data_IF_034234053461
#
_entry.id   IF_034234053461
#
_cell.length_a   1.000
_cell.length_b   1.000
_cell.length_c   1.000
_cell.angle_alpha   90.00
_cell.angle_beta   90.00
_cell.angle_gamma   90.00
#
_symmetry.space_group_name_H-M   'P 1'
#
loop_
_entity.id
_entity.type
_entity.pdbx_description
1 polymer ?
#
# COMPACT_ATOMS: atom_id res chain seq x y z
N UNK A 1 1.04 13.32 11.77
CA UNK A 1 0.22 13.32 10.82
C UNK A 1 1.11 14.01 9.80
N UNK A 2 1.74 13.82 8.59
CA UNK A 2 2.21 14.25 7.68
C UNK A 2 1.38 15.54 7.33
N UNK A 3 2.27 16.70 6.74
CA UNK A 3 1.44 17.57 5.91
C UNK A 3 1.36 17.25 4.92
N UNK A 4 0.06 18.06 3.97
CA UNK A 4 0.13 17.64 2.52
C UNK A 4 1.44 17.69 1.31
N UNK A 5 2.13 18.90 1.86
CA UNK A 5 3.66 19.33 1.23
C UNK A 5 4.68 17.67 1.25
N UNK A 6 4.54 17.52 2.84
CA UNK A 6 5.39 16.71 3.70
C UNK A 6 4.75 15.16 3.12
N UNK A 7 3.95 14.80 2.69
CA UNK A 7 3.21 13.53 2.05
C UNK A 7 3.65 13.78 0.34
N UNK A 8 3.89 14.78 0.00
CA UNK A 8 3.70 14.86 -1.53
C UNK A 8 5.38 15.14 -1.96
N UNK A 9 6.18 15.28 -0.81
CA UNK A 9 7.51 15.41 -1.26
C UNK A 9 7.58 13.45 -0.82
N UNK A 10 6.75 12.29 0.29
CA UNK A 10 7.15 11.18 0.24
C UNK A 10 6.93 10.74 -0.42
N UNK A 11 6.05 10.93 -1.59
CA UNK A 11 5.59 10.47 -2.94
C UNK A 11 6.86 10.50 -4.01
N UNK A 12 7.22 12.03 -4.15
CA UNK A 12 8.33 12.04 -5.22
C UNK A 12 9.32 11.20 -4.52
N UNK A 13 9.80 11.29 -3.63
CA UNK A 13 10.94 10.08 -3.25
C UNK A 13 10.70 8.53 -3.76
N UNK A 14 9.48 8.02 -3.36
CA UNK A 14 8.76 6.98 -3.79
C UNK A 14 9.56 6.56 -5.64
N UNK A 15 8.45 7.66 -6.15
CA UNK A 15 8.74 7.60 -7.37
C UNK A 15 9.95 8.13 -8.26
N UNK A 16 11.23 8.27 -7.68
CA UNK A 16 12.18 8.53 -7.83
C UNK A 16 12.65 7.38 -7.69
N UNK A 17 12.77 6.72 -7.18
CA UNK A 17 13.29 5.33 -6.43
C UNK A 17 12.74 4.18 -6.94
N UNK A 18 11.30 3.68 -7.63
CA UNK A 18 11.00 2.69 -7.34
C UNK A 18 11.41 1.58 -8.77
N UNK A 19 11.92 1.89 -9.39
CA UNK A 19 12.49 1.26 -10.38
C UNK A 19 13.60 0.41 -9.89
N UNK A 20 14.80 1.31 -8.97
CA UNK A 20 16.00 0.28 -8.73
C UNK A 20 14.92 -0.41 -7.13
N UNK A 21 14.27 -0.23 -6.82
CA UNK A 21 13.75 -0.46 -5.59
C UNK A 21 13.41 -1.79 -6.24
N UNK A 22 12.63 -1.87 -7.34
CA UNK A 22 11.86 -3.07 -7.58
C UNK A 22 12.68 -3.80 -8.09
N UNK A 23 13.96 -3.53 -8.97
CA UNK A 23 15.32 -4.73 -9.06
C UNK A 23 15.61 -4.80 -7.76
N UNK A 24 16.24 -4.37 -6.92
CA UNK A 24 16.35 -4.87 -5.39
C UNK A 24 15.49 -5.63 -4.66
N UNK A 25 14.17 -5.78 -4.47
CA UNK A 25 13.31 -6.59 -4.25
C UNK A 25 13.17 -7.75 -4.81
N UNK A 26 13.73 -7.88 -6.53
CA UNK A 26 13.38 -8.78 -7.14
C UNK A 26 14.79 -9.55 -6.48
N UNK A 27 16.12 -9.36 -6.79
CA UNK A 27 16.82 -10.15 -6.59
C UNK A 27 16.73 -10.89 -5.01
N UNK A 28 15.77 -10.87 -4.23
CA UNK A 28 15.69 -11.29 -2.71
C UNK A 28 14.04 -12.11 -3.03
N UNK A 29 13.03 -11.83 -3.69
CA UNK A 29 12.05 -12.59 -3.54
C UNK A 29 11.63 -13.26 -5.12
N UNK A 30 12.37 -12.68 -6.22
CA UNK A 30 11.57 -12.93 -7.82
C UNK A 30 11.00 -11.99 -8.08
N UNK A 31 10.65 -12.34 -9.47
CA UNK A 31 10.12 -10.80 -9.80
C UNK A 31 9.45 -10.21 -9.62
N UNK A 32 9.08 -8.73 -9.82
CA UNK A 32 8.17 -8.02 -9.35
C UNK A 32 7.22 -8.24 -10.30
N UNK A 33 5.98 -8.14 -9.80
CA UNK A 33 4.58 -8.64 -11.24
C UNK A 33 4.39 -7.46 -11.39
N UNK A 34 3.80 -8.06 -12.73
CA UNK A 34 3.28 -7.75 -14.33
C UNK A 34 1.99 -7.64 -14.18
N UNK A 35 1.19 -7.03 -14.78
CA UNK A 35 -0.21 -7.23 -15.56
C UNK A 35 0.09 -6.31 -16.45
N UNK A 36 -0.29 -6.51 -17.66
CA UNK A 36 -0.39 -6.10 -19.35
C UNK A 36 0.82 -5.25 -19.53
N UNK A 37 2.05 -5.80 -19.08
CA UNK A 37 3.40 -5.34 -19.19
C UNK A 37 3.15 -3.74 -18.54
N UNK A 38 3.09 -3.58 -17.02
CA UNK A 38 2.67 -2.32 -15.76
C UNK A 38 3.26 -3.12 -15.07
N UNK A 39 4.22 -2.67 -14.09
CA UNK A 39 4.91 -3.35 -12.75
C UNK A 39 3.17 -3.23 -11.72
N UNK A 40 3.08 -4.08 -11.17
CA UNK A 40 2.17 -3.59 -10.00
C UNK A 40 2.43 -2.52 -8.81
N UNK A 41 2.04 -1.74 -8.64
CA UNK A 41 1.90 -1.11 -7.90
C UNK A 41 2.62 -1.03 -6.49
N UNK A 42 3.53 -0.39 -5.66
CA UNK A 42 4.22 -0.49 -4.34
C UNK A 42 3.38 -0.14 -3.51
N UNK A 43 2.60 -0.96 -2.62
CA UNK A 43 1.79 -0.74 -1.43
C UNK A 43 2.37 -0.20 -0.21
N UNK A 44 2.20 0.40 0.80
CA UNK A 44 3.21 0.98 1.83
C UNK A 44 2.35 0.57 2.67
N UNK A 45 2.79 -0.50 3.44
CA UNK A 45 2.25 -1.25 4.91
C UNK A 45 1.86 -0.35 6.34
N UNK A 46 2.83 0.39 5.67
CA UNK A 46 2.33 1.43 6.94
C UNK A 46 2.76 2.70 6.11
N UNK A 47 1.50 3.36 6.37
CA UNK A 47 0.85 4.66 4.83
C UNK A 47 1.96 5.80 5.34
N UNK A 48 2.20 6.54 4.46
CA UNK A 48 3.16 7.97 4.46
C UNK A 48 2.36 9.02 5.39
N UNK A 49 1.21 8.88 5.52
CA UNK A 49 0.42 9.81 6.08
C UNK A 49 0.86 9.88 7.41
N UNK A 50 1.09 8.75 8.08
CA UNK A 50 1.17 8.48 9.73
C UNK A 50 2.98 8.28 9.62
N UNK A 51 3.81 8.49 8.71
CA UNK A 51 4.88 8.61 8.78
C UNK A 51 5.84 7.00 8.44
N UNK A 52 4.79 6.14 7.66
CA UNK A 52 5.86 5.06 7.14
C UNK A 52 6.92 5.91 5.80
N UNK A 53 8.30 4.80 5.89
CA UNK A 53 9.23 5.55 5.46
C UNK A 53 8.73 5.27 3.78
N UNK A 54 8.92 6.22 2.33
CA UNK A 54 8.44 5.71 1.35
C UNK A 54 9.10 4.75 1.05
N UNK A 55 10.65 4.40 1.48
CA UNK A 55 11.89 3.85 0.59
C UNK A 55 12.02 2.54 1.38
N UNK A 56 11.37 2.08 2.71
CA UNK A 56 11.95 1.17 3.30
C UNK A 56 11.44 -0.22 2.87
N UNK A 57 12.20 -1.14 2.65
CA UNK A 57 12.18 -2.84 2.06
C UNK A 57 11.37 -3.59 2.50
N UNK A 58 11.17 -3.00 3.73
CA UNK A 58 9.90 -4.13 4.40
C UNK A 58 8.94 -3.18 4.81
N UNK A 59 8.93 -2.33 4.40
CA UNK A 59 7.26 -1.23 4.42
C UNK A 59 6.57 -1.38 3.07
N UNK A 60 7.02 -1.90 1.83
CA UNK A 60 6.45 -1.81 0.25
C UNK A 60 6.64 -3.01 0.02
N UNK A 61 5.38 -3.51 -0.35
CA UNK A 61 4.84 -5.08 -0.80
C UNK A 61 4.31 -4.66 -2.63
N UNK A 62 4.30 -5.09 -3.70
CA UNK A 62 3.92 -5.99 -5.03
C UNK A 62 2.25 -5.38 -4.17
N UNK A 63 0.87 -5.07 -4.97
CA UNK A 63 -0.19 -5.12 -4.73
C UNK A 63 -0.81 -5.24 -5.90
N UNK A 64 -1.75 -6.05 -6.61
CA UNK A 64 -2.40 -6.12 -7.83
C UNK A 64 -2.91 -4.92 -7.61
N UNK A 65 -3.02 -4.04 -8.81
CA UNK A 65 -3.60 -2.55 -8.85
C UNK A 65 -5.09 -2.49 -8.60
N UNK A 66 -6.03 -3.53 -8.78
CA UNK A 66 -7.48 -3.13 -8.07
C UNK A 66 -7.60 -3.60 -6.65
N UNK A 67 -7.11 -4.27 -6.36
CA UNK A 67 -6.75 -4.54 -4.30
C UNK A 67 -5.90 -3.04 -4.02
N UNK A 68 -4.67 -2.56 -4.71
CA UNK A 68 -4.11 -1.67 -4.40
C UNK A 68 -5.30 -0.10 -4.26
N UNK A 69 -5.92 0.26 -5.38
CA UNK A 69 -7.49 1.40 -5.46
C UNK A 69 -8.09 0.74 -4.26
N UNK A 70 -8.89 -0.43 -3.90
CA UNK A 70 -9.42 -0.66 -2.84
C UNK A 70 -8.92 -0.21 -1.68
N UNK A 71 -7.57 -0.68 -1.62
CA UNK A 71 -6.99 -0.10 0.03
C UNK A 71 -6.74 1.03 0.07
N UNK A 72 -6.00 2.20 -1.18
CA UNK A 72 -6.52 3.54 -0.92
C UNK A 72 -7.96 3.95 -0.45
N UNK A 73 -8.87 3.36 -0.99
CA UNK A 73 -9.98 4.24 -1.10
C UNK A 73 -10.97 4.03 0.64
N UNK A 74 -10.19 2.74 1.11
CA UNK A 74 -11.39 1.82 2.74
C UNK A 74 -10.47 2.36 3.58
N UNK A 75 -8.73 2.37 3.16
CA UNK A 75 -7.93 2.84 4.92
C UNK A 75 -8.51 4.07 5.38
N UNK A 76 -8.05 5.17 4.42
CA UNK A 76 -8.86 6.86 4.89
C UNK A 76 -9.90 6.32 5.60
N UNK A 77 -11.19 5.98 5.14
CA UNK A 77 -12.58 5.04 5.64
C UNK A 77 -12.25 4.57 6.96
N UNK A 78 -11.03 4.01 7.24
CA UNK A 78 -11.30 3.27 8.37
C UNK A 78 -11.14 3.91 9.38
N UNK A 79 -10.25 5.21 9.24
CA UNK A 79 -9.62 6.26 10.20
C UNK A 79 -11.03 7.80 10.26
N UNK A 80 -11.76 7.13 9.87
CA UNK A 80 -12.73 8.34 9.78
C UNK A 80 -14.14 7.61 10.74
N UNK A 81 -14.20 6.51 11.15
CA UNK A 81 -14.97 5.68 11.97
C UNK A 81 -16.55 5.42 11.40
N UNK A 82 -16.31 5.54 10.14
CA UNK A 82 -17.90 5.07 9.63
C UNK A 82 -18.37 3.84 8.83
N UNK A 83 -19.18 3.78 9.11
CA UNK A 83 -19.46 1.94 8.29
C UNK A 83 -18.73 2.12 6.77
N UNK A 84 -18.40 0.71 6.50
CA UNK A 84 -18.01 -0.47 6.96
C UNK A 84 -17.46 -0.42 8.29
N UNK A 85 -16.22 -0.02 8.77
CA UNK A 85 -15.05 0.00 9.11
C UNK A 85 -16.00 0.23 10.97
N UNK A 86 -16.52 0.54 11.23
CA UNK A 86 -16.96 0.46 12.98
C UNK A 86 -18.40 -0.05 12.38
N UNK A 87 -18.52 -0.87 11.72
CA UNK A 87 -19.50 -1.99 11.75
C UNK A 87 -19.09 -3.68 12.38
N UNK A 88 -20.25 -4.00 13.60
CA UNK A 88 -19.88 -5.33 14.14
C UNK A 88 -19.88 -6.33 13.21
N UNK A 89 -18.64 -6.70 13.04
CA UNK A 89 -18.90 -8.41 11.54
C UNK A 89 -19.82 -9.50 12.13
N UNK A 90 -20.01 -10.09 11.29
CA UNK A 90 -20.77 -11.53 11.42
C UNK A 90 -19.68 -12.41 12.78
N UNK A 91 -20.76 -13.01 13.89
CA UNK A 91 -20.18 -13.79 14.38
C UNK A 91 -19.53 -15.27 13.30
N UNK A 92 -18.20 -15.99 13.16
CA UNK A 92 -17.52 -16.50 12.26
C UNK A 92 -17.23 -15.94 11.01
N UNK A 93 -16.45 -14.37 10.87
CA UNK A 93 -16.31 -14.08 9.46
C UNK A 93 -15.58 -14.90 8.31
N UNK A 94 -14.38 -16.13 9.44
CA UNK A 94 -13.90 -16.98 7.88
C UNK A 94 -14.21 -18.30 8.24
N UNK A 95 -15.84 -18.76 9.02
CA UNK A 95 -16.41 -19.84 8.75
C UNK A 95 -15.94 -20.56 6.92
N UNK A 96 -15.41 -21.93 6.84
CA UNK A 96 -15.66 -22.21 5.31
C UNK A 96 -17.75 -23.48 5.46
N UNK A 97 -18.42 -22.56 5.46
CA UNK A 97 -19.60 -23.47 5.64
C UNK A 97 -19.83 -23.93 3.89
#
# INVERSE_FOLDING_TARGET
MLSKDATQAARERWENIRESFREGWSKKFGNWPLERGKSWPGHHIRDLKHGGDPVDPNNIVPMPPTIHDVLNKEYPRCYDGGPPWNTAGPDLPYADY
#
